data_IF_108762054290
#
_entry.id   IF_108762054290
#
_cell.length_a   1.000
_cell.length_b   1.000
_cell.length_c   1.000
_cell.angle_alpha   90.00
_cell.angle_beta   90.00
_cell.angle_gamma   90.00
#
_symmetry.space_group_name_H-M   'P 1'
#
loop_
_entity.id
_entity.type
_entity.pdbx_description
1 polymer ?
#
# COMPACT_ATOMS: atom_id res chain seq x y z
N UNK A 1 0.51 -19.32 47.64
CA UNK A 1 -0.26 -19.76 46.95
C UNK A 1 -1.52 -18.91 46.54
N UNK A 2 -1.03 -17.59 47.27
CA UNK A 2 -2.14 -16.73 46.89
C UNK A 2 -2.13 -14.75 46.22
N UNK A 3 -0.45 -14.83 45.89
CA UNK A 3 0.19 -13.69 45.40
C UNK A 3 0.06 -14.03 44.26
N UNK A 4 0.31 -15.02 43.20
CA UNK A 4 0.45 -14.62 41.93
C UNK A 4 -1.10 -14.66 41.32
N UNK A 5 -2.96 -15.05 41.69
CA UNK A 5 -3.98 -14.79 41.29
C UNK A 5 -4.69 -13.01 41.24
N UNK A 6 -3.97 -12.90 42.33
CA UNK A 6 -4.22 -11.04 42.36
C UNK A 6 -3.51 -10.42 41.28
N UNK A 7 -2.06 -10.51 40.53
CA UNK A 7 -1.70 -9.74 39.85
C UNK A 7 -2.42 -9.96 38.27
N UNK A 8 -2.58 -11.38 38.04
CA UNK A 8 -3.06 -11.70 36.65
C UNK A 8 -4.63 -10.83 36.13
N UNK A 9 -5.75 -10.43 37.21
CA UNK A 9 -6.79 -9.75 36.89
C UNK A 9 -6.59 -8.26 37.03
N UNK A 10 -5.32 -7.68 37.33
CA UNK A 10 -5.36 -6.31 36.88
C UNK A 10 -5.03 -5.48 35.26
N UNK A 11 -4.45 -6.71 34.32
CA UNK A 11 -4.02 -6.13 32.80
C UNK A 11 -5.27 -6.35 31.86
N UNK A 12 -6.76 -7.13 32.42
CA UNK A 12 -7.80 -6.75 31.68
C UNK A 12 -8.46 -6.19 31.46
N UNK A 13 -8.33 -4.79 32.63
CA UNK A 13 -9.38 -3.65 31.92
C UNK A 13 -8.81 -2.47 31.11
N UNK A 14 -8.79 -2.58 29.85
CA UNK A 14 -8.25 -1.49 29.04
C UNK A 14 -9.20 -0.77 28.41
N UNK A 15 -9.51 0.76 29.23
CA UNK A 15 -9.92 1.82 29.42
C UNK A 15 -9.61 2.31 27.81
N UNK A 16 -11.03 2.29 27.53
CA UNK A 16 -11.04 3.46 25.73
C UNK A 16 -10.46 4.83 26.29
N UNK A 17 -9.54 5.03 25.19
CA UNK A 17 -8.50 6.15 25.03
C UNK A 17 -10.02 7.12 24.62
N UNK A 18 -10.01 8.37 24.79
CA UNK A 18 -10.93 9.21 24.58
C UNK A 18 -10.95 9.86 23.03
N UNK A 19 -12.05 9.72 22.45
CA UNK A 19 -12.01 10.59 21.10
C UNK A 19 -11.77 12.12 21.73
N UNK A 20 -10.54 12.52 20.93
CA UNK A 20 -9.94 13.74 20.76
C UNK A 20 -11.07 15.05 20.51
N UNK A 21 -11.77 15.64 21.26
CA UNK A 21 -12.67 16.49 20.93
C UNK A 21 -12.00 17.48 20.05
N UNK A 22 -12.08 17.62 18.63
CA UNK A 22 -11.68 18.61 18.10
C UNK A 22 -13.05 19.49 17.67
N UNK A 23 -13.85 20.52 18.32
CA UNK A 23 -14.07 21.78 17.85
C UNK A 23 -15.24 20.98 16.91
N UNK A 24 -16.37 21.67 17.27
CA UNK A 24 -17.20 21.94 16.49
C UNK A 24 -17.20 23.73 16.25
N UNK A 25 -16.57 24.00 14.96
CA UNK A 25 -17.38 25.67 14.63
C UNK A 25 -18.16 25.07 13.38
N UNK A 26 -19.14 26.12 14.32
CA UNK A 26 -20.51 26.07 13.75
C UNK A 26 -20.49 26.85 12.24
N UNK A 27 -21.04 26.11 11.81
CA UNK A 27 -21.71 27.23 10.56
C UNK A 27 -21.54 28.66 10.57
N UNK A 28 -21.33 29.11 10.12
CA UNK A 28 -22.02 30.86 9.83
C UNK A 28 -21.43 31.19 8.59
N UNK A 29 -21.61 30.61 7.61
CA UNK A 29 -21.77 31.11 6.29
C UNK A 29 -22.97 31.60 6.00
N UNK A 30 -23.30 33.04 6.15
CA UNK A 30 -24.12 33.50 6.13
C UNK A 30 -24.70 33.70 4.28
N UNK A 31 -24.80 32.14 3.86
CA UNK A 31 -25.39 32.74 2.62
C UNK A 31 -26.18 33.18 2.68
N UNK A 32 -26.62 34.76 1.80
CA UNK A 32 -27.63 35.69 1.71
C UNK A 32 -28.27 34.77 0.88
N UNK A 33 -29.78 34.04 1.25
CA UNK A 33 -30.74 33.90 0.63
C UNK A 33 -31.28 35.32 0.14
N UNK A 34 -31.31 35.54 -1.05
CA UNK A 34 -32.25 36.77 -1.77
C UNK A 34 -33.40 35.84 -1.59
N UNK A 35 -34.50 36.56 -1.33
CA UNK A 35 -35.64 35.97 -0.95
C UNK A 35 -36.29 36.29 -2.78
N UNK A 36 -37.23 35.41 -3.35
CA UNK A 36 -38.21 36.43 -4.76
C UNK A 36 -39.12 36.65 -3.68
N UNK A 37 -39.25 37.61 -4.35
CA UNK A 37 -40.70 38.59 -4.18
C UNK A 37 -41.77 37.87 -4.95
N UNK A 38 -42.76 37.70 -4.41
CA UNK A 38 -44.00 37.51 -5.66
C UNK A 38 -44.59 38.53 -6.00
N UNK A 39 -44.08 38.87 -7.18
CA UNK A 39 -44.97 39.84 -8.30
C UNK A 39 -45.69 38.91 -9.20
N UNK A 40 -47.08 39.11 -9.26
CA UNK A 40 -47.81 39.05 -10.16
C UNK A 40 -48.02 38.99 -10.96
N UNK A 41 -48.28 38.36 -12.57
CA UNK A 41 -48.86 37.83 -13.37
C UNK A 41 -48.97 36.72 -14.77
N UNK A 42 -49.76 36.36 -14.81
CA UNK A 42 -49.83 35.73 -16.46
C UNK A 42 -50.13 33.91 -15.81
N UNK A 43 -50.58 33.68 -15.18
CA UNK A 43 -51.78 32.04 -15.34
C UNK A 43 -52.17 31.82 -16.90
N UNK A 44 -51.10 31.61 -18.09
CA UNK A 44 -51.48 30.96 -19.48
C UNK A 44 -50.39 29.89 -19.91
N UNK A 45 -49.39 29.34 -19.25
CA UNK A 45 -48.49 28.50 -19.82
C UNK A 45 -48.16 27.58 -18.90
N UNK A 46 -48.98 26.89 -18.03
CA UNK A 46 -48.41 25.46 -17.13
C UNK A 46 -48.64 24.41 -17.67
N UNK A 47 -49.58 23.89 -18.47
CA UNK A 47 -50.02 22.97 -18.41
C UNK A 47 -49.54 22.37 -19.97
N UNK A 48 -48.54 23.14 -20.99
CA UNK A 48 -47.72 22.42 -21.87
C UNK A 48 -46.54 21.81 -21.60
N UNK A 49 -45.42 22.69 -20.20
CA UNK A 49 -44.44 22.17 -20.00
C UNK A 49 -44.24 20.65 -19.28
N UNK A 50 -45.56 20.65 -18.38
CA UNK A 50 -45.58 19.48 -17.88
C UNK A 50 -45.65 18.13 -18.13
N UNK A 51 -46.87 17.93 -19.53
CA UNK A 51 -46.11 16.61 -20.24
C UNK A 51 -44.45 16.50 -20.54
N UNK A 52 -44.03 17.29 -21.27
CA UNK A 52 -42.10 17.30 -22.38
C UNK A 52 -41.88 17.14 -20.81
N UNK A 53 -41.71 17.52 -19.55
CA UNK A 53 -40.70 17.43 -18.28
C UNK A 53 -40.93 15.77 -17.66
N UNK A 54 -42.72 15.18 -17.64
CA UNK A 54 -42.81 13.95 -17.17
C UNK A 54 -42.47 12.90 -18.39
N UNK A 55 -42.00 13.38 -19.84
CA UNK A 55 -41.55 12.54 -20.86
C UNK A 55 -40.16 12.31 -20.81
N UNK A 56 -39.15 13.72 -20.41
CA UNK A 56 -37.91 13.84 -20.34
C UNK A 56 -37.43 13.27 -19.02
N UNK A 57 -38.07 13.11 -17.99
CA UNK A 57 -37.86 12.40 -16.64
C UNK A 57 -37.79 10.53 -16.68
N UNK A 58 -38.60 10.40 -17.75
CA UNK A 58 -39.06 8.92 -18.24
C UNK A 58 -38.28 8.33 -18.95
N UNK A 59 -37.35 9.26 -20.45
CA UNK A 59 -36.50 9.18 -20.99
C UNK A 59 -35.01 9.00 -20.32
N UNK A 60 -35.36 9.88 -19.32
CA UNK A 60 -33.83 9.98 -18.12
C UNK A 60 -33.70 8.80 -17.42
N UNK A 61 -35.13 8.23 -16.88
CA UNK A 61 -34.95 7.49 -16.13
C UNK A 61 -34.73 5.70 -17.29
N UNK A 62 -35.19 6.18 -18.20
CA UNK A 62 -34.83 4.79 -19.10
C UNK A 62 -33.24 4.96 -19.56
N UNK A 63 -32.90 5.77 -20.23
CA UNK A 63 -31.04 6.19 -21.09
C UNK A 63 -30.64 5.93 -19.39
N UNK A 64 -31.21 6.30 -18.96
CA UNK A 64 -29.97 6.98 -17.30
C UNK A 64 -29.92 5.40 -16.46
N UNK A 65 -30.76 4.33 -16.42
CA UNK A 65 -30.73 3.28 -16.30
C UNK A 65 -29.40 2.57 -16.48
N UNK A 66 -28.53 2.37 -17.16
CA UNK A 66 -27.24 1.99 -17.23
C UNK A 66 -26.10 3.13 -18.01
N UNK A 67 -25.89 3.98 -16.96
CA UNK A 67 -24.90 5.13 -17.58
C UNK A 67 -23.30 4.32 -17.59
N UNK A 68 -23.55 3.03 -17.08
CA UNK A 68 -22.13 2.88 -17.65
C UNK A 68 -21.81 2.39 -18.77
N UNK A 69 -22.34 2.30 -19.71
CA UNK A 69 -22.78 1.59 -21.20
C UNK A 69 -22.18 2.63 -22.17
N UNK A 70 -22.96 3.97 -22.14
CA UNK A 70 -22.22 4.76 -22.40
C UNK A 70 -20.59 5.04 -22.50
N UNK A 71 -20.30 5.20 -20.97
CA UNK A 71 -19.14 5.22 -20.47
C UNK A 71 -18.45 4.08 -21.11
N UNK A 72 -18.65 2.99 -20.94
CA UNK A 72 -18.05 1.58 -21.37
C UNK A 72 -17.53 2.11 -23.02
N UNK A 73 -18.33 2.50 -23.80
CA UNK A 73 -18.55 2.58 -25.53
C UNK A 73 -17.34 3.78 -25.32
N UNK A 74 -17.50 4.72 -24.93
CA UNK A 74 -16.30 5.99 -25.01
C UNK A 74 -14.69 6.02 -24.80
N UNK A 75 -14.83 4.61 -23.81
CA UNK A 75 -13.23 4.35 -23.32
C UNK A 75 -13.18 2.63 -24.10
N UNK A 76 -13.76 2.00 -24.49
CA UNK A 76 -13.60 1.07 -24.83
C UNK A 76 -11.82 0.41 -25.61
N UNK A 77 -11.75 1.58 -26.51
CA UNK A 77 -10.51 1.34 -27.10
C UNK A 77 -9.39 1.64 -25.76
N UNK A 78 -9.45 2.71 -25.00
CA UNK A 78 -8.47 3.41 -24.01
C UNK A 78 -8.29 1.81 -22.95
N UNK A 79 -9.36 1.18 -22.33
CA UNK A 79 -9.47 -0.30 -22.17
C UNK A 79 -8.75 -1.18 -22.50
N UNK A 80 -9.09 -1.35 -23.77
CA UNK A 80 -8.11 -2.41 -24.19
C UNK A 80 -6.77 -2.03 -24.59
N UNK A 81 -5.97 -1.19 -24.14
CA UNK A 81 -4.59 -0.83 -24.22
C UNK A 81 -4.07 -1.34 -22.65
N UNK A 82 -5.01 -1.65 -22.08
CA UNK A 82 -4.36 -2.44 -20.74
C UNK A 82 -4.53 -1.76 -19.37
N UNK A 83 -4.28 -1.88 -18.89
CA UNK A 83 -4.25 -1.65 -17.05
C UNK A 83 -3.46 -0.18 -16.51
N UNK A 84 -2.22 -0.32 -16.95
CA UNK A 84 -0.59 1.05 -16.64
C UNK A 84 -0.35 1.48 -17.85
N UNK A 85 -1.17 1.75 -18.94
CA UNK A 85 -0.45 2.38 -19.89
C UNK A 85 -0.22 1.79 -21.28
N UNK A 86 0.50 2.16 -22.44
CA UNK A 86 1.05 0.69 -23.23
C UNK A 86 2.58 1.58 -23.48
N UNK A 87 3.02 0.46 -23.57
CA UNK A 87 4.55 0.62 -24.76
C UNK A 87 4.32 1.26 -26.20
N UNK A 88 4.75 2.39 -26.04
CA UNK A 88 4.83 2.78 -27.78
C UNK A 88 6.45 3.56 -28.03
N UNK A 89 6.75 3.66 -29.19
CA UNK A 89 8.19 4.37 -29.50
C UNK A 89 9.00 4.59 -28.53
N UNK A 90 9.12 3.43 -27.47
CA UNK A 90 10.41 3.65 -26.82
C UNK A 90 9.93 4.11 -25.55
N UNK A 91 8.60 4.82 -25.26
CA UNK A 91 8.18 5.30 -23.99
C UNK A 91 7.10 4.83 -23.80
N UNK A 92 7.02 4.96 -21.81
CA UNK A 92 5.44 4.28 -21.56
C UNK A 92 4.48 5.83 -21.55
N UNK A 93 3.28 5.19 -22.35
CA UNK A 93 2.18 6.99 -22.43
C UNK A 93 0.86 6.32 -21.30
N UNK A 94 1.23 7.39 -20.70
CA UNK A 94 0.06 7.19 -19.87
C UNK A 94 -1.74 6.98 -20.45
N UNK A 95 -2.46 6.59 -19.89
CA UNK A 95 -3.87 6.01 -20.51
C UNK A 95 -4.59 7.45 -20.72
N UNK A 96 -5.44 7.13 -21.58
CA UNK A 96 -6.93 8.79 -21.29
C UNK A 96 -7.38 8.84 -20.50
N UNK A 97 -7.87 7.31 -19.56
CA UNK A 97 -8.65 8.04 -18.51
C UNK A 97 -7.46 7.43 -16.87
N UNK A 98 -8.15 7.96 -15.81
CA UNK A 98 -7.42 8.14 -14.34
C UNK A 98 -7.87 6.83 -13.92
N UNK A 99 -6.60 5.69 -13.26
CA UNK A 99 -6.93 4.78 -12.83
C UNK A 99 -8.88 4.89 -11.66
N UNK A 100 -8.94 6.09 -11.22
CA UNK A 100 -10.08 6.12 -9.79
C UNK A 100 -11.11 6.65 -10.85
N UNK A 101 -11.67 6.75 -12.51
CA UNK A 101 -12.23 6.91 -13.30
C UNK A 101 -12.28 5.08 -13.62
N UNK A 102 -11.68 4.41 -14.10
CA UNK A 102 -11.48 3.39 -14.62
C UNK A 102 -12.00 2.09 -13.20
N UNK A 103 -12.02 2.57 -11.89
CA UNK A 103 -12.31 1.37 -10.91
C UNK A 103 -13.76 1.88 -10.73
N UNK A 104 -14.31 3.35 -10.56
CA UNK A 104 -16.03 3.58 -10.56
C UNK A 104 -16.77 3.00 -11.93
N UNK A 105 -15.97 2.88 -12.86
CA UNK A 105 -16.49 2.09 -14.20
C UNK A 105 -16.93 0.33 -13.92
N UNK A 106 -15.39 0.33 -13.27
CA UNK A 106 -15.81 -1.27 -13.11
C UNK A 106 -16.62 -1.74 -11.59
N UNK A 107 -16.53 -0.77 -11.03
CA UNK A 107 -18.09 -0.96 -9.99
C UNK A 107 -19.12 -1.21 -10.04
N UNK A 108 -19.71 0.12 -11.23
CA UNK A 108 -20.97 0.02 -11.73
C UNK A 108 -20.82 -0.97 -12.45
N UNK A 109 -20.55 -1.46 -13.26
CA UNK A 109 -20.57 -2.86 -14.30
C UNK A 109 -21.05 -4.25 -13.33
N UNK A 110 -19.73 -4.62 -12.32
CA UNK A 110 -19.64 -5.56 -11.39
C UNK A 110 -21.29 -5.23 -10.28
N UNK A 111 -21.83 -4.04 -9.95
CA UNK A 111 -22.44 -4.04 -9.34
C UNK A 111 -24.21 -4.36 -10.23
N UNK A 112 -23.91 -3.98 -11.63
CA UNK A 112 -24.98 -4.66 -12.64
C UNK A 112 -25.12 -6.06 -12.81
N UNK A 113 -24.05 -6.87 -12.27
CA UNK A 113 -23.55 -8.40 -12.22
C UNK A 113 -23.13 -8.33 -13.86
N UNK A 114 -22.79 -7.90 -14.29
CA UNK A 114 -21.47 -7.62 -15.80
C UNK A 114 -20.14 -8.00 -15.60
N UNK A 115 -19.51 -8.90 -16.44
CA UNK A 115 -18.00 -9.71 -16.16
C UNK A 115 -17.36 -8.15 -16.56
N UNK A 116 -16.27 -8.13 -16.30
CA UNK A 116 -15.39 -7.01 -16.44
C UNK A 116 -13.80 -7.76 -17.31
N UNK A 117 -13.93 -7.88 -18.41
CA UNK A 117 -12.75 -8.16 -19.20
C UNK A 117 -11.41 -7.62 -19.78
N UNK A 118 -11.24 -6.74 -19.06
CA UNK A 118 -10.11 -5.91 -19.41
C UNK A 118 -8.76 -6.06 -18.32
N UNK A 119 -9.17 -6.38 -17.46
CA UNK A 119 -7.77 -6.00 -16.14
C UNK A 119 -7.38 -8.02 -16.12
N UNK A 120 -6.22 -8.17 -16.41
CA UNK A 120 -5.49 -9.14 -16.16
C UNK A 120 -6.08 -9.71 -14.61
N UNK A 121 -5.73 -11.29 -14.36
CA UNK A 121 -5.85 -11.68 -13.27
C UNK A 121 -5.00 -12.02 -12.09
N UNK A 122 -5.38 -11.12 -11.18
CA UNK A 122 -4.03 -10.42 -10.06
C UNK A 122 -2.78 -11.75 -9.50
N UNK A 123 -1.63 -11.43 -9.85
CA UNK A 123 -0.73 -12.62 -9.51
C UNK A 123 -0.67 -12.75 -8.79
N UNK A 124 -0.08 -14.40 -7.53
CA UNK A 124 0.03 -15.26 -6.75
C UNK A 124 1.50 -13.90 -6.25
N UNK A 125 1.08 -13.52 -4.76
CA UNK A 125 2.18 -12.91 -3.26
C UNK A 125 3.11 -14.08 -3.45
N UNK A 126 4.70 -13.25 -3.38
CA UNK A 126 5.54 -14.01 -2.64
C UNK A 126 5.74 -13.99 -1.27
N UNK A 127 5.72 -15.39 -0.80
CA UNK A 127 5.60 -15.98 0.41
C UNK A 127 7.18 -15.95 0.75
N UNK A 128 8.53 -15.51 0.67
CA UNK A 128 9.52 -16.31 1.27
C UNK A 128 9.94 -14.43 2.24
N UNK A 129 10.30 -15.71 3.63
CA UNK A 129 11.27 -14.75 4.51
C UNK A 129 12.43 -14.72 4.14
N UNK A 130 13.39 -13.53 4.76
CA UNK A 130 14.39 -12.98 4.29
C UNK A 130 15.04 -13.62 5.05
N UNK A 131 14.89 -13.67 6.26
CA UNK A 131 15.62 -14.23 7.48
C UNK A 131 16.47 -12.97 7.87
N UNK A 132 16.53 -13.00 9.51
CA UNK A 132 18.22 -12.13 9.54
C UNK A 132 19.60 -12.33 9.12
N UNK A 133 20.33 -11.86 9.05
CA UNK A 133 21.97 -11.80 8.25
C UNK A 133 22.71 -12.47 9.60
N UNK A 134 22.14 -12.22 10.87
CA UNK A 134 23.05 -12.67 11.84
C UNK A 134 22.92 -14.14 12.12
N UNK A 135 21.48 -14.37 12.00
CA UNK A 135 20.93 -16.14 12.18
C UNK A 135 21.43 -16.85 11.48
N UNK A 136 21.22 -16.21 9.72
CA UNK A 136 22.35 -17.18 8.92
C UNK A 136 23.37 -17.60 8.53
N UNK A 137 24.09 -16.59 9.36
CA UNK A 137 25.85 -16.46 9.41
C UNK A 137 26.43 -17.59 10.63
N UNK A 138 25.27 -17.13 11.65
CA UNK A 138 25.79 -17.97 13.08
C UNK A 138 26.09 -19.49 13.20
N UNK A 139 25.64 -20.57 12.34
CA UNK A 139 25.95 -21.86 11.83
C UNK A 139 27.07 -21.62 11.56
N UNK A 140 27.65 -21.24 10.83
CA UNK A 140 28.89 -20.85 9.91
C UNK A 140 30.00 -20.24 10.82
N UNK A 141 30.11 -19.36 11.79
CA UNK A 141 30.65 -18.80 12.27
C UNK A 141 31.04 -19.73 14.31
N UNK A 142 30.19 -20.80 14.36
CA UNK A 142 30.25 -21.80 15.24
C UNK A 142 31.32 -22.81 15.19
N UNK A 143 31.04 -23.07 13.70
CA UNK A 143 32.04 -24.39 12.83
C UNK A 143 33.32 -23.69 12.32
N UNK A 144 33.42 -22.35 12.32
CA UNK A 144 34.70 -21.36 11.65
C UNK A 144 35.55 -21.60 13.48
N UNK A 145 35.09 -21.04 14.43
CA UNK A 145 35.31 -21.70 15.79
C UNK A 145 36.12 -22.20 16.15
N UNK A 146 35.11 -23.66 15.75
CA UNK A 146 35.70 -25.31 16.44
C UNK A 146 36.93 -25.30 15.32
N UNK A 147 36.78 -25.20 13.92
CA UNK A 147 38.49 -25.51 13.39
C UNK A 147 39.72 -24.22 13.56
N UNK A 148 39.36 -23.55 14.15
CA UNK A 148 39.80 -22.66 14.68
C UNK A 148 40.50 -23.02 15.69
N UNK A 149 39.67 -23.47 16.99
CA UNK A 149 40.42 -24.39 18.05
C UNK A 149 41.09 -25.73 17.88
N UNK A 150 40.86 -26.12 16.90
CA UNK A 150 41.69 -27.37 16.46
C UNK A 150 42.81 -27.13 15.78
N UNK A 151 43.42 -26.01 15.43
CA UNK A 151 44.16 -25.63 14.55
C UNK A 151 45.19 -24.57 15.67
N UNK A 152 44.59 -24.38 16.53
CA UNK A 152 45.62 -23.57 17.86
C UNK A 152 46.58 -24.27 18.26
N UNK A 153 46.74 -25.41 18.81
CA UNK A 153 48.06 -26.03 19.33
C UNK A 153 49.23 -25.82 18.28
N UNK A 154 48.99 -25.83 16.82
CA UNK A 154 50.06 -25.83 15.77
C UNK A 154 50.75 -24.67 15.78
N UNK A 155 49.40 -23.82 16.01
CA UNK A 155 49.85 -21.97 15.91
C UNK A 155 50.69 -21.39 17.10
N UNK A 156 49.99 -22.62 18.12
CA UNK A 156 51.03 -21.68 19.60
C UNK A 156 52.55 -22.40 19.46
N UNK A 157 52.64 -23.60 19.35
CA UNK A 157 54.05 -23.98 18.15
C UNK A 157 55.17 -23.67 17.43
N UNK A 158 54.07 -23.01 16.22
CA UNK A 158 54.76 -21.76 15.36
C UNK A 158 55.25 -20.89 16.02
N UNK A 159 53.89 -19.97 16.82
CA UNK A 159 54.49 -19.24 17.84
C UNK A 159 55.85 -19.06 18.40
N UNK A 160 55.93 -20.21 19.16
CA UNK A 160 56.80 -20.48 20.11
C UNK A 160 58.11 -20.42 19.42
N UNK A 161 58.11 -21.71 18.33
CA UNK A 161 59.68 -21.41 17.37
C UNK A 161 59.80 -20.22 16.77
N UNK A 162 58.94 -18.95 16.31
CA UNK A 162 59.50 -17.88 15.40
C UNK A 162 60.23 -16.72 16.90
N UNK A 163 59.20 -17.08 18.13
CA UNK A 163 60.00 -16.27 19.20
C UNK A 163 61.10 -17.02 19.68
N UNK A 164 61.39 -17.93 19.63
CA UNK A 164 62.97 -18.78 19.89
C UNK A 164 64.03 -18.20 18.94
N UNK A 165 63.38 -18.67 17.58
CA UNK A 165 64.81 -18.33 16.39
C UNK A 165 64.84 -16.73 16.44
N UNK A 166 64.12 -15.80 16.51
CA UNK A 166 64.68 -14.17 16.75
C UNK A 166 64.84 -13.83 18.04
N UNK A 167 64.78 -14.78 19.10
CA UNK A 167 66.01 -15.11 20.66
C UNK A 167 67.59 -15.30 19.88
N UNK A 168 67.65 -16.05 19.33
CA UNK A 168 68.71 -17.24 18.90
C UNK A 168 69.65 -16.39 18.08
N UNK A 169 68.96 -15.79 16.92
CA UNK A 169 69.33 -14.46 16.39
C UNK A 169 69.99 -13.08 16.95
N UNK A 170 69.06 -12.56 17.30
CA UNK A 170 69.87 -12.01 18.31
C UNK A 170 70.83 -11.82 19.87
N UNK A 171 71.06 -13.03 20.18
CA UNK A 171 72.25 -13.53 20.81
C UNK A 171 73.38 -13.57 19.97
N UNK A 172 72.98 -14.39 18.31
CA UNK A 172 74.38 -14.40 17.79
C UNK A 172 74.99 -13.17 17.04
N UNK A 173 73.90 -12.30 17.04
CA UNK A 173 74.28 -10.78 16.53
C UNK A 173 75.03 -10.13 17.57
N UNK A 174 74.84 -10.52 19.07
CA UNK A 174 75.56 -10.09 20.24
C UNK A 174 76.72 -10.37 20.16
N UNK A 175 76.98 -11.45 19.69
CA UNK A 175 78.37 -12.30 20.38
C UNK A 175 79.78 -11.72 18.83
N UNK A 176 78.61 -11.97 17.62
CA UNK A 176 79.43 -11.19 16.56
C UNK A 176 79.91 -9.45 16.44
N UNK A 177 79.44 -8.77 17.53
CA UNK A 177 79.70 -7.69 17.83
C UNK A 177 80.72 -7.30 18.91
#
# INVERSE_FOLDING_TARGET
>A
MLLVCLLQTLISSGLPRAPCRRFSIRKRLLCFIPSPDPKSGGKKQLFFMAGKAAQSVVKAMGEYQYPWREKLAKYKVELSKGVWGYWELGAWKPLGISARRRARLRKEVLLAGQDWPYDPQRKEMRTKMKGHKCDRISAEKRENTANLMQKMPEMLLAYKKRRWEKKMKEEEKLKEK
#
